data_IF_099663419832
#
_entry.id   IF_099663419832
#
_cell.length_a   1.000
_cell.length_b   1.000
_cell.length_c   1.000
_cell.angle_alpha   90.00
_cell.angle_beta   90.00
_cell.angle_gamma   90.00
#
_symmetry.space_group_name_H-M   'P 1'
#
loop_
_entity.id
_entity.type
_entity.pdbx_description
1 polymer ?
#
# COMPACT_ATOMS: atom_id res chain seq x y z
N UNK A 1 2.05 20.04 -28.12
CA UNK A 1 1.78 19.87 -26.95
C UNK A 1 2.78 19.05 -26.58
N UNK A 2 3.23 19.80 -25.28
CA UNK A 2 3.98 19.13 -23.75
C UNK A 2 3.38 18.72 -22.80
N UNK A 3 3.62 17.77 -22.22
CA UNK A 3 3.06 16.82 -20.63
C UNK A 3 4.16 17.09 -19.88
N UNK A 4 3.90 17.75 -18.63
CA UNK A 4 4.41 18.13 -17.40
C UNK A 4 4.34 17.98 -16.73
N UNK A 5 4.71 16.97 -15.51
CA UNK A 5 4.65 17.01 -13.73
C UNK A 5 4.17 17.94 -13.66
N UNK A 6 3.29 18.52 -11.91
CA UNK A 6 2.78 19.28 -11.45
C UNK A 6 3.71 19.54 -11.00
N UNK A 7 5.29 19.44 -10.77
CA UNK A 7 6.89 19.23 -10.05
C UNK A 7 6.90 20.97 -10.03
N UNK A 8 7.22 21.62 -9.25
CA UNK A 8 7.46 23.14 -8.58
C UNK A 8 8.68 23.34 -9.81
N UNK A 9 9.85 23.16 -9.99
CA UNK A 9 10.81 22.94 -10.27
C UNK A 9 10.57 23.21 -12.55
N UNK A 10 9.53 22.71 -12.64
CA UNK A 10 8.86 22.88 -14.17
C UNK A 10 7.94 23.93 -14.45
N UNK A 11 7.60 24.45 -13.46
CA UNK A 11 6.22 25.32 -13.31
C UNK A 11 6.83 26.56 -12.92
N UNK A 12 8.13 27.05 -13.91
CA UNK A 12 8.72 28.65 -13.93
C UNK A 12 8.06 29.69 -14.79
N UNK A 13 7.52 30.75 -14.54
CA UNK A 13 6.51 31.55 -15.28
C UNK A 13 7.10 31.72 -16.90
N UNK A 14 8.58 32.42 -16.54
CA UNK A 14 9.57 32.38 -17.72
C UNK A 14 9.07 31.12 -18.67
N UNK A 15 9.39 30.17 -18.52
CA UNK A 15 9.15 28.76 -19.34
C UNK A 15 7.83 28.69 -19.89
N UNK A 16 6.55 29.29 -19.18
CA UNK A 16 5.38 29.25 -19.32
C UNK A 16 5.26 30.28 -20.77
N UNK A 17 5.66 31.36 -20.39
CA UNK A 17 5.66 32.48 -21.28
C UNK A 17 6.44 32.43 -22.74
N UNK A 18 7.76 31.44 -22.67
CA UNK A 18 8.46 30.95 -23.54
C UNK A 18 7.74 30.00 -24.25
N UNK A 19 6.95 28.79 -23.47
CA UNK A 19 6.03 28.01 -24.36
C UNK A 19 4.91 28.79 -25.25
N UNK A 20 4.35 29.14 -24.45
CA UNK A 20 3.04 30.77 -25.34
C UNK A 20 3.76 30.99 -26.34
N UNK A 21 4.97 32.53 -26.25
CA UNK A 21 5.85 32.62 -27.39
C UNK A 21 5.73 31.73 -28.77
N UNK A 22 6.45 30.47 -28.48
CA UNK A 22 6.74 29.28 -29.54
C UNK A 22 5.17 28.42 -29.55
N UNK A 23 3.78 29.11 -29.41
CA UNK A 23 3.24 28.22 -29.97
C UNK A 23 2.71 27.01 -29.20
N UNK A 24 3.57 26.31 -28.40
CA UNK A 24 3.96 25.04 -27.44
C UNK A 24 2.73 24.91 -26.36
N UNK A 25 1.70 24.11 -27.07
CA UNK A 25 1.05 24.16 -25.61
C UNK A 25 1.08 23.23 -24.78
N UNK A 26 0.57 23.51 -23.42
CA UNK A 26 0.95 22.83 -22.00
C UNK A 26 0.13 22.31 -21.83
N UNK A 27 0.44 20.92 -21.10
CA UNK A 27 -0.70 20.20 -20.47
C UNK A 27 0.12 19.60 -19.01
N UNK A 28 -0.12 19.90 -17.69
CA UNK A 28 0.23 19.90 -16.73
C UNK A 28 -0.68 18.93 -15.80
N UNK A 29 0.00 17.68 -15.41
CA UNK A 29 -0.81 16.71 -14.80
C UNK A 29 -0.75 17.30 -13.65
N UNK A 30 -2.31 16.73 -12.57
CA UNK A 30 -2.22 17.07 -11.71
C UNK A 30 -1.14 16.02 -10.52
N UNK A 31 -0.84 17.07 -9.15
CA UNK A 31 0.06 16.15 -8.11
C UNK A 31 -0.35 14.83 -7.81
N UNK A 32 0.90 14.06 -8.14
CA UNK A 32 0.83 12.80 -7.12
C UNK A 32 0.42 11.51 -8.47
N UNK A 33 0.13 12.36 -9.99
CA UNK A 33 -0.74 11.34 -10.90
C UNK A 33 0.88 10.64 -11.94
N UNK A 34 1.65 11.41 -11.68
CA UNK A 34 2.55 10.76 -12.48
C UNK A 34 3.30 9.45 -13.52
N UNK A 35 2.97 8.69 -12.07
CA UNK A 35 3.00 7.58 -12.31
C UNK A 35 1.98 6.86 -12.75
N UNK A 36 0.54 7.40 -12.88
CA UNK A 36 -0.67 6.95 -13.55
C UNK A 36 -0.58 7.73 -14.98
N UNK A 37 -0.22 9.16 -15.04
CA UNK A 37 -0.46 9.95 -16.01
C UNK A 37 0.53 9.78 -17.21
N UNK A 38 1.77 9.68 -16.47
CA UNK A 38 2.82 9.98 -17.35
C UNK A 38 3.41 8.63 -18.19
N UNK A 39 3.30 8.94 -20.09
CA UNK A 39 3.45 7.68 -20.54
C UNK A 39 5.00 7.36 -20.22
N UNK A 40 5.83 8.64 -20.11
CA UNK A 40 7.01 8.45 -19.76
C UNK A 40 7.33 7.61 -18.76
N UNK A 41 6.72 7.43 -17.63
CA UNK A 41 6.48 6.61 -16.45
C UNK A 41 6.08 5.14 -16.20
N UNK A 42 5.32 4.49 -17.16
CA UNK A 42 4.40 3.98 -17.42
C UNK A 42 5.08 2.90 -18.54
N UNK A 43 5.74 3.51 -19.51
CA UNK A 43 5.90 3.37 -21.07
C UNK A 43 7.43 2.63 -20.72
N UNK A 44 8.55 4.12 -20.77
CA UNK A 44 10.09 3.65 -20.80
C UNK A 44 10.39 3.51 -19.44
N UNK A 45 10.40 4.09 -18.40
CA UNK A 45 10.35 3.58 -16.84
C UNK A 45 10.23 2.68 -16.33
N UNK A 46 8.95 1.88 -16.63
CA UNK A 46 8.43 0.72 -16.17
C UNK A 46 9.10 -0.38 -16.24
N UNK A 47 10.11 -0.93 -17.64
CA UNK A 47 11.01 -1.80 -17.86
C UNK A 47 12.08 -1.86 -17.13
N UNK A 48 12.99 -0.29 -17.11
CA UNK A 48 14.09 0.35 -16.56
C UNK A 48 14.21 -0.15 -14.89
N UNK A 49 12.75 -0.02 -14.32
CA UNK A 49 12.51 -0.20 -12.80
C UNK A 49 12.51 -1.47 -12.52
N UNK A 50 12.21 -2.52 -13.80
CA UNK A 50 12.10 -3.84 -13.47
C UNK A 50 13.78 -4.45 -13.86
N UNK A 51 13.96 -4.52 -14.84
CA UNK A 51 15.43 -4.23 -14.23
C UNK A 51 16.19 -4.48 -13.60
N UNK A 52 16.39 -2.71 -13.02
CA UNK A 52 17.09 -2.82 -12.27
C UNK A 52 16.65 -3.04 -10.59
N UNK A 53 15.38 -3.50 -10.70
CA UNK A 53 15.07 -4.48 -9.48
C UNK A 53 15.66 -6.28 -9.76
N UNK A 54 15.78 -6.95 -10.93
CA UNK A 54 16.63 -8.05 -11.22
C UNK A 54 17.99 -7.64 -11.33
N UNK A 55 18.30 -6.91 -11.25
CA UNK A 55 19.52 -6.71 -11.30
C UNK A 55 20.00 -6.59 -9.76
N UNK A 56 19.32 -5.70 -9.02
CA UNK A 56 19.87 -5.84 -6.99
C UNK A 56 19.67 -7.35 -6.49
N UNK A 57 18.67 -8.13 -7.62
CA UNK A 57 18.40 -9.11 -6.76
C UNK A 57 19.27 -10.29 -7.63
N UNK A 58 20.30 -10.10 -8.64
CA UNK A 58 21.79 -10.97 -8.87
C UNK A 58 22.29 -11.12 -7.69
N UNK A 59 22.63 -9.87 -6.65
CA UNK A 59 23.37 -10.16 -5.24
C UNK A 59 22.71 -10.62 -4.27
N UNK A 60 21.35 -11.03 -4.36
CA UNK A 60 20.28 -12.03 -3.27
C UNK A 60 19.48 -12.68 -4.24
N UNK A 61 19.61 -13.99 -4.35
CA UNK A 61 18.88 -15.03 -4.63
C UNK A 61 18.23 -15.63 -5.76
N UNK A 62 18.69 -16.29 -6.62
CA UNK A 62 18.22 -17.18 -7.41
C UNK A 62 17.86 -18.66 -7.21
N UNK A 63 16.81 -18.95 -6.91
CA UNK A 63 16.16 -20.56 -7.31
C UNK A 63 15.22 -21.25 -6.32
N UNK A 64 14.66 -20.25 -5.30
CA UNK A 64 13.48 -20.73 -4.43
C UNK A 64 12.19 -20.45 -4.97
N UNK A 65 12.26 -19.17 -5.47
CA UNK A 65 10.74 -18.97 -5.65
C UNK A 65 10.02 -19.01 -6.58
N UNK A 66 10.03 -20.11 -7.93
CA UNK A 66 9.29 -20.25 -8.71
C UNK A 66 8.53 -21.94 -7.69
N UNK A 67 8.82 -22.14 -7.37
CA UNK A 67 8.10 -23.37 -6.33
C UNK A 67 7.37 -23.12 -5.47
N UNK A 68 6.97 -21.72 -5.22
CA UNK A 68 6.04 -21.13 -3.66
C UNK A 68 4.96 -20.26 -4.37
N UNK A 69 5.05 -20.38 -5.72
CA UNK A 69 3.50 -19.72 -6.33
C UNK A 69 2.53 -20.69 -5.89
N UNK A 70 2.91 -21.79 -6.14
CA UNK A 70 1.36 -23.06 -5.81
C UNK A 70 1.22 -23.09 -4.52
N UNK A 71 0.90 -22.20 -3.54
CA UNK A 71 0.41 -22.32 -2.26
C UNK A 71 -0.62 -21.53 -2.36
N UNK A 72 -1.35 -20.73 -3.39
CA UNK A 72 -2.94 -20.61 -3.46
C UNK A 72 -4.10 -21.75 -2.75
N UNK A 73 -3.56 -23.12 -2.52
CA UNK A 73 -4.14 -24.07 -1.82
C UNK A 73 -3.18 -23.82 -0.54
N UNK A 74 -3.10 -22.84 0.15
CA UNK A 74 -3.20 -22.77 1.73
C UNK A 74 -4.32 -22.97 2.12
N UNK A 75 -4.89 -23.82 2.42
CA UNK A 75 -6.45 -23.94 2.81
C UNK A 75 -6.79 -23.08 3.68
N UNK A 76 -8.03 -22.26 3.19
CA UNK A 76 -8.89 -21.23 4.05
C UNK A 76 -9.17 -21.91 5.28
N UNK A 77 -9.21 -23.56 5.31
CA UNK A 77 -9.71 -24.07 6.84
C UNK A 77 -8.77 -24.01 7.47
N UNK A 78 -7.19 -23.87 7.24
CA UNK A 78 -6.07 -23.81 8.10
C UNK A 78 -6.84 -22.38 8.80
N UNK A 79 -6.76 -21.38 7.82
CA UNK A 79 -7.25 -19.75 8.59
C UNK A 79 -8.16 -20.03 10.04
N UNK A 80 -9.62 -20.98 9.73
CA UNK A 80 -10.42 -20.77 10.11
C UNK A 80 -10.08 -21.84 11.48
N UNK A 81 -9.08 -22.87 11.37
CA UNK A 81 -8.28 -23.23 12.81
C UNK A 81 -7.15 -22.09 12.94
N UNK A 82 -7.41 -21.39 13.03
CA UNK A 82 -6.79 -20.40 13.51
C UNK A 82 -7.75 -19.85 15.00
N UNK A 83 -7.14 -19.09 16.04
CA UNK A 83 -8.23 -18.86 17.05
C UNK A 83 -8.66 -17.57 16.53
N UNK A 84 -9.83 -16.68 16.47
CA UNK A 84 -10.26 -15.41 16.18
C UNK A 84 -9.54 -14.77 16.61
N UNK A 85 -9.11 -14.74 18.09
CA UNK A 85 -8.86 -13.88 18.99
C UNK A 85 -7.37 -13.94 19.39
N UNK A 86 -6.61 -13.74 19.30
CA UNK A 86 -4.88 -13.25 19.20
C UNK A 86 -4.22 -14.30 20.58
N UNK A 87 -5.33 -13.92 21.97
CA UNK A 87 -4.89 -14.15 23.32
C UNK A 87 -5.12 -15.45 23.44
N UNK A 88 -6.19 -16.36 22.61
CA UNK A 88 -6.27 -18.10 22.99
C UNK A 88 -5.19 -18.33 21.98
N UNK A 89 -4.51 -18.10 21.00
CA UNK A 89 -3.61 -18.42 20.37
C UNK A 89 -2.34 -18.26 21.34
N UNK A 90 -2.52 -17.28 21.95
CA UNK A 90 -1.05 -17.15 22.86
C UNK A 90 -1.24 -18.25 23.94
N UNK A 91 -2.16 -17.82 24.48
CA UNK A 91 -2.52 -19.44 25.56
C UNK A 91 -1.98 -20.90 24.92
N UNK A 92 -2.26 -21.41 24.08
CA UNK A 92 -2.52 -22.79 23.28
C UNK A 92 -1.00 -22.59 22.82
N UNK A 93 -0.24 -21.61 22.26
CA UNK A 93 1.11 -21.89 22.01
C UNK A 93 1.90 -21.87 23.49
N UNK A 94 1.68 -21.51 24.86
CA UNK A 94 2.02 -21.14 25.66
C UNK A 94 2.32 -22.79 26.56
N UNK A 95 0.83 -22.97 26.19
CA UNK A 95 0.65 -24.75 26.49
C UNK A 95 1.57 -25.68 25.77
N UNK A 96 1.22 -25.91 24.97
CA UNK A 96 2.22 -26.44 23.92
C UNK A 96 3.50 -26.08 24.12
N UNK A 97 4.54 -25.25 24.14
CA UNK A 97 5.66 -24.92 24.68
C UNK A 97 6.29 -25.49 25.99
N UNK A 98 5.52 -25.39 26.76
CA UNK A 98 5.33 -25.47 27.98
C UNK A 98 5.33 -27.61 28.58
N UNK A 99 4.55 -27.81 27.69
CA UNK A 99 4.60 -29.55 27.65
C UNK A 99 5.99 -29.88 26.91
N UNK A 100 6.36 -28.96 25.60
CA UNK A 100 7.44 -29.31 25.12
C UNK A 100 8.74 -29.46 25.93
N UNK A 101 8.85 -28.76 26.52
CA UNK A 101 9.79 -28.34 27.52
C UNK A 101 10.01 -29.43 28.75
N UNK A 102 8.78 -30.07 29.37
CA UNK A 102 8.13 -30.79 30.40
C UNK A 102 8.99 -32.00 29.75
N UNK A 103 8.94 -32.66 28.34
CA UNK A 103 9.75 -33.76 27.79
C UNK A 103 10.98 -33.98 27.57
N UNK A 104 11.77 -33.42 28.22
CA UNK A 104 13.15 -33.33 28.33
C UNK A 104 13.63 -34.37 27.68
N UNK A 105 13.17 -33.62 25.86
CA UNK A 105 14.00 -33.90 24.94
C UNK A 105 15.24 -33.25 24.80
N UNK A 106 16.44 -33.80 24.53
CA UNK A 106 17.63 -33.17 23.47
C UNK A 106 17.23 -31.86 23.09
N UNK A 107 18.32 -30.94 22.70
CA UNK A 107 17.54 -29.76 22.17
C UNK A 107 17.60 -30.25 20.31
N UNK A 108 16.45 -30.83 20.13
CA UNK A 108 16.46 -31.04 18.59
C UNK A 108 15.96 -30.38 17.52
N UNK A 109 16.68 -30.63 16.16
CA UNK A 109 15.87 -29.71 15.05
C UNK A 109 14.23 -29.27 15.35
N UNK A 110 13.82 -30.41 15.37
CA UNK A 110 11.87 -30.71 15.68
C UNK A 110 12.07 -29.23 16.50
N UNK A 111 12.38 -29.02 18.15
CA UNK A 111 12.20 -28.22 18.89
C UNK A 111 12.42 -27.20 18.69
N UNK A 112 13.63 -26.70 17.84
CA UNK A 112 13.89 -25.78 17.17
C UNK A 112 12.78 -25.20 16.53
N UNK A 113 12.01 -25.96 15.42
CA UNK A 113 11.55 -25.24 14.17
C UNK A 113 10.29 -25.23 15.31
N UNK A 114 9.84 -26.22 15.79
CA UNK A 114 8.41 -25.94 16.89
C UNK A 114 8.17 -24.61 16.99
N UNK A 115 9.43 -24.13 18.19
CA UNK A 115 9.44 -22.76 18.69
C UNK A 115 9.38 -21.52 17.66
N UNK A 116 10.22 -21.77 16.67
CA UNK A 116 10.21 -21.05 15.24
C UNK A 116 8.71 -20.43 14.76
N UNK A 117 8.00 -21.41 14.45
CA UNK A 117 6.72 -21.43 13.74
C UNK A 117 5.82 -21.05 14.87
N UNK A 118 5.39 -20.96 15.98
CA UNK A 118 4.88 -20.61 16.81
C UNK A 118 5.31 -19.33 17.01
N UNK A 119 6.69 -18.91 17.11
CA UNK A 119 6.97 -17.68 16.85
C UNK A 119 6.26 -16.49 15.84
N UNK A 120 6.32 -17.53 14.85
CA UNK A 120 6.16 -16.43 13.23
C UNK A 120 4.69 -16.68 13.21
N UNK A 121 3.47 -17.58 13.91
CA UNK A 121 2.62 -17.38 13.86
C UNK A 121 2.06 -16.27 14.52
N UNK A 122 2.59 -15.91 15.90
CA UNK A 122 2.64 -14.89 16.81
C UNK A 122 2.42 -13.83 15.92
N UNK A 123 3.88 -13.54 15.55
CA UNK A 123 3.84 -12.01 14.70
C UNK A 123 2.98 -11.84 13.52
N UNK A 124 2.65 -13.13 12.69
CA UNK A 124 1.47 -12.75 11.41
C UNK A 124 0.65 -12.63 12.45
N UNK A 125 -0.49 -12.65 13.33
CA UNK A 125 -1.65 -12.54 14.15
C UNK A 125 -1.73 -11.28 14.92
N UNK A 126 -0.24 -10.72 15.19
CA UNK A 126 -0.37 -9.35 15.45
C UNK A 126 -0.10 -8.29 14.61
N UNK A 127 0.35 -8.08 13.06
CA UNK A 127 0.30 -7.69 12.28
C UNK A 127 -1.39 -7.70 11.52
N UNK A 128 -2.37 -8.78 12.01
CA UNK A 128 -3.54 -8.90 10.81
C UNK A 128 -4.32 -8.19 12.29
N UNK A 129 -4.10 -8.27 13.51
CA UNK A 129 -5.13 -7.27 14.64
C UNK A 129 -4.90 -6.18 13.49
N UNK A 130 -3.38 -5.37 13.66
CA UNK A 130 -3.52 -4.55 13.68
C UNK A 130 -3.97 -3.71 12.30
N UNK A 131 -3.58 -4.52 11.25
CA UNK A 131 -4.47 -4.27 9.62
C UNK A 131 -5.48 -3.96 10.30
N UNK A 132 -6.11 -5.18 10.69
CA UNK A 132 -8.20 -4.64 11.10
C UNK A 132 -8.14 -3.63 11.75
N UNK A 133 -7.38 -3.32 12.99
CA UNK A 133 -7.37 -1.75 13.69
C UNK A 133 -7.47 -0.58 12.61
N UNK A 134 -7.01 -0.89 11.83
CA UNK A 134 -6.54 0.47 10.66
C UNK A 134 -7.32 0.20 9.96
N UNK A 135 -7.67 -0.66 9.16
CA UNK A 135 -9.22 -1.46 8.20
C UNK A 135 -10.08 -0.24 9.01
N UNK A 136 -10.50 -0.46 10.20
CA UNK A 136 -11.91 -0.28 10.95
C UNK A 136 -11.71 1.12 11.28
N UNK A 137 -10.86 2.21 11.22
CA UNK A 137 -10.38 3.44 11.84
C UNK A 137 -10.87 4.27 9.78
N UNK A 138 -9.68 3.46 9.13
CA UNK A 138 -10.25 4.38 7.75
C UNK A 138 -11.82 4.15 7.27
N UNK A 139 -12.50 2.83 7.94
CA UNK A 139 -14.17 2.76 7.57
C UNK A 139 -15.08 3.61 8.59
N UNK A 140 -14.03 4.03 9.00
CA UNK A 140 -15.26 5.11 10.72
C UNK A 140 -15.05 6.45 9.85
N UNK A 141 -13.72 6.91 9.68
CA UNK A 141 -13.42 8.05 8.61
C UNK A 141 -14.33 8.29 7.64
N UNK A 142 -14.08 7.39 6.60
CA UNK A 142 -15.23 6.88 5.42
C UNK A 142 -16.55 6.99 5.79
N UNK A 143 -17.45 7.05 6.88
CA UNK A 143 -18.63 6.85 7.34
C UNK A 143 -18.82 8.56 7.48
N UNK A 144 -17.85 8.84 8.45
CA UNK A 144 -17.83 10.36 8.76
C UNK A 144 -17.48 11.54 7.72
N UNK A 145 -16.90 11.05 7.00
CA UNK A 145 -17.22 11.99 5.05
C UNK A 145 -17.85 11.52 4.86
N UNK A 146 -19.18 10.73 4.98
CA UNK A 146 -20.37 10.82 3.93
C UNK A 146 -21.28 11.54 4.43
N UNK A 147 -21.38 11.43 6.03
CA UNK A 147 -22.56 12.18 7.12
C UNK A 147 -21.62 13.67 6.72
N UNK A 148 -20.61 13.88 6.92
CA UNK A 148 -20.71 15.30 6.64
C UNK A 148 -20.48 15.76 5.23
N UNK A 149 -21.12 14.97 4.48
CA UNK A 149 -21.40 15.40 2.77
C UNK A 149 -22.57 16.78 2.78
N UNK A 150 -23.53 16.50 4.11
CA UNK A 150 -24.70 17.39 4.45
C UNK A 150 -24.66 18.59 4.99
N UNK A 151 -23.81 18.72 5.52
CA UNK A 151 -23.81 20.35 6.47
C UNK A 151 -22.21 20.31 6.87
N UNK A 152 -21.59 21.77 5.98
CA UNK A 152 -20.64 22.48 5.46
C UNK A 152 -19.20 22.13 5.77
N UNK A 153 -19.36 22.80 4.43
CA UNK A 153 -17.78 22.31 3.70
C UNK A 153 -16.63 22.81 4.49
N UNK A 154 -15.47 21.69 4.73
CA UNK A 154 -14.33 21.97 6.24
C UNK A 154 -12.95 22.64 5.01
N UNK A 155 -12.71 24.02 4.96
CA UNK A 155 -11.23 23.94 4.32
C UNK A 155 -10.07 23.30 5.01
N UNK A 156 -9.28 22.52 4.34
CA UNK A 156 -8.22 22.18 4.72
C UNK A 156 -7.14 22.39 4.86
N UNK A 157 -5.88 23.18 5.64
CA UNK A 157 -5.22 24.51 5.29
C UNK A 157 -5.25 25.70 4.67
N UNK A 158 -6.63 26.15 4.64
CA UNK A 158 -7.30 27.11 3.99
C UNK A 158 -7.60 27.07 2.25
N UNK A 159 -7.53 26.15 2.11
CA UNK A 159 -7.58 25.72 0.73
C UNK A 159 -9.22 25.16 0.77
N UNK A 160 -10.09 25.46 -0.03
CA UNK A 160 -11.32 25.03 -0.43
C UNK A 160 -11.02 23.86 -1.14
N UNK A 161 -11.23 22.38 -1.17
CA UNK A 161 -10.85 21.56 -2.22
C UNK A 161 -12.73 21.27 -2.82
N UNK A 162 -12.41 21.60 -4.16
CA UNK A 162 -13.36 21.64 -5.06
C UNK A 162 -13.15 20.04 -5.92
N UNK A 163 -14.68 19.51 -5.80
CA UNK A 163 -14.29 17.80 -6.57
C UNK A 163 -14.62 18.68 -8.29
N UNK A 164 -13.93 17.66 -8.72
CA UNK A 164 -13.51 17.95 -10.21
C UNK A 164 -15.38 18.34 -10.92
N UNK A 165 -16.14 17.35 -10.15
CA UNK A 165 -17.57 17.87 -10.67
C UNK A 165 -18.41 19.21 -10.35
N UNK A 166 -17.61 19.87 -8.95
CA UNK A 166 -18.06 21.19 -8.67
C UNK A 166 -17.81 22.29 -9.44
N UNK A 167 -16.13 21.93 -9.97
CA UNK A 167 -15.57 23.21 -10.49
C UNK A 167 -15.83 23.06 -12.15
N UNK A 168 -16.40 22.00 -13.30
CA UNK A 168 -16.87 22.05 -14.07
C UNK A 168 -18.96 22.74 -13.54
N UNK A 169 -19.21 22.54 -12.65
CA UNK A 169 -20.44 23.25 -12.52
C UNK A 169 -20.35 24.70 -12.36
N UNK A 170 -19.39 25.22 -12.17
CA UNK A 170 -18.66 26.64 -11.52
C UNK A 170 -18.52 27.29 -12.75
N UNK A 171 -17.77 26.36 -13.36
CA UNK A 171 -17.35 26.95 -14.59
C UNK A 171 -18.58 26.97 -15.73
N UNK A 172 -19.64 26.30 -15.85
CA UNK A 172 -20.90 26.23 -16.58
C UNK A 172 -21.63 27.44 -16.49
N UNK A 173 -21.42 27.95 -14.99
CA UNK A 173 -22.59 28.82 -14.16
C UNK A 173 -21.90 30.23 -14.72
N UNK A 174 -20.70 30.62 -14.78
CA UNK A 174 -19.78 31.66 -15.00
C UNK A 174 -20.07 32.34 -16.88
N UNK A 175 -20.81 31.11 -17.06
CA UNK A 175 -21.18 32.28 -18.55
C UNK A 175 -22.44 32.68 -18.95
#
# INVERSE_FOLDING_TARGET
>A
LLVLDSHSSHIIGRFIVFCREHNIELLILPPHTSYILQPLDISCFSPLKVEQRLGFNQIQTPLLINNLVNIDALDKSLLDLLPPEATELHIVNLVFLSRLDSLQLPKTPIKRYAKRVTRQLELRCSDVVIRKTYIKKLESALRDTKVRRNTKRVALEGKFIYTTNEVIEITQKAK
#
